data_IF_866428030056
#
_entry.id   IF_866428030056
#
_cell.length_a   1.000
_cell.length_b   1.000
_cell.length_c   1.000
_cell.angle_alpha   90.00
_cell.angle_beta   90.00
_cell.angle_gamma   90.00
#
_symmetry.space_group_name_H-M   'P 1'
#
loop_
_entity.id
_entity.type
_entity.pdbx_description
1 polymer ?
#
# COMPACT_ATOMS: atom_id res chain seq x y z
N UNK A 1 -10.48 15.25 28.44
CA UNK A 1 -9.44 14.15 28.31
C UNK A 1 -9.17 14.26 27.11
N UNK A 2 -7.61 14.13 26.15
CA UNK A 2 -7.84 13.89 24.99
C UNK A 2 -6.50 12.25 24.59
N UNK A 3 -7.03 11.64 24.35
CA UNK A 3 -6.79 10.60 23.27
C UNK A 3 -6.09 11.01 22.37
N UNK A 4 -4.87 10.32 21.80
CA UNK A 4 -4.44 10.28 20.31
C UNK A 4 -4.72 8.91 19.61
N UNK A 5 -5.35 8.42 18.71
CA UNK A 5 -5.18 7.76 17.68
C UNK A 5 -4.08 7.43 16.92
N UNK A 6 -2.91 6.74 17.03
CA UNK A 6 -2.32 6.39 15.89
C UNK A 6 -1.39 4.69 15.58
N UNK A 7 -1.28 4.79 14.19
CA UNK A 7 -1.04 3.53 14.00
C UNK A 7 -1.69 1.90 14.31
N UNK A 8 -2.57 1.90 14.66
CA UNK A 8 -4.02 1.22 15.07
C UNK A 8 -3.71 0.52 16.85
N UNK A 9 -3.25 2.16 17.44
CA UNK A 9 -3.15 2.20 18.91
C UNK A 9 -3.70 3.11 19.19
N UNK A 10 -4.21 3.24 20.71
CA UNK A 10 -4.96 4.15 21.13
C UNK A 10 -3.56 4.85 22.64
N UNK A 11 -3.25 5.55 22.66
CA UNK A 11 -2.71 6.53 23.26
C UNK A 11 -3.64 7.82 24.69
N UNK A 12 -3.61 7.44 25.44
CA UNK A 12 -4.04 8.70 26.34
C UNK A 12 -3.07 9.48 26.55
N UNK A 13 -3.21 10.59 26.59
CA UNK A 13 -2.49 12.04 26.64
C UNK A 13 -2.72 12.36 28.09
N UNK A 14 -1.42 12.33 28.42
CA UNK A 14 -1.31 12.22 30.33
C UNK A 14 -0.82 13.64 30.48
N UNK A 15 0.12 13.98 29.91
CA UNK A 15 0.62 15.27 30.32
C UNK A 15 1.26 15.99 28.90
N UNK A 16 1.20 17.57 28.54
CA UNK A 16 2.08 17.88 27.54
C UNK A 16 2.38 19.16 28.19
N UNK A 17 4.18 19.27 28.41
CA UNK A 17 5.29 19.97 28.72
C UNK A 17 6.10 20.69 27.60
N UNK A 18 6.38 21.72 27.96
CA UNK A 18 7.55 22.41 27.04
C UNK A 18 8.68 21.85 27.86
N UNK A 19 10.01 21.39 27.26
CA UNK A 19 10.94 21.03 27.60
C UNK A 19 11.91 21.96 27.49
N UNK A 20 12.59 22.49 28.38
CA UNK A 20 13.86 23.47 28.21
C UNK A 20 15.42 23.56 27.71
N UNK A 21 14.95 21.39 27.96
CA UNK A 21 16.63 21.02 27.69
C UNK A 21 17.11 20.83 26.26
N UNK A 22 15.67 20.86 25.67
CA UNK A 22 15.29 20.50 24.19
C UNK A 22 14.81 21.13 23.35
N UNK A 23 14.55 22.30 23.61
CA UNK A 23 13.74 23.14 23.48
C UNK A 23 12.67 22.62 21.98
N UNK A 24 11.36 21.58 23.07
CA UNK A 24 11.00 21.05 22.14
C UNK A 24 9.08 20.79 23.39
N UNK A 25 8.30 20.84 22.42
CA UNK A 25 7.20 20.66 23.18
C UNK A 25 7.06 18.78 23.50
N UNK A 26 7.04 18.28 24.81
CA UNK A 26 6.47 17.35 24.81
C UNK A 26 5.47 16.78 25.53
N UNK A 27 4.81 15.69 24.77
CA UNK A 27 3.88 14.82 25.07
C UNK A 27 3.57 13.49 25.55
N UNK A 28 3.47 13.22 26.76
CA UNK A 28 3.54 12.25 27.60
C UNK A 28 2.44 11.12 27.08
N UNK A 29 2.99 9.89 26.49
CA UNK A 29 1.41 9.26 26.03
C UNK A 29 1.82 7.88 27.04
N UNK A 30 0.64 7.07 27.04
CA UNK A 30 0.18 6.08 27.84
C UNK A 30 -0.77 5.36 26.56
N UNK A 31 0.04 4.26 26.19
CA UNK A 31 -0.59 2.95 25.35
C UNK A 31 -2.00 2.62 26.41
N UNK A 32 -3.41 2.60 25.61
CA UNK A 32 -4.41 2.60 26.89
C UNK A 32 -5.06 1.19 26.12
N UNK A 33 -6.12 0.63 26.20
CA UNK A 33 -7.15 -0.55 25.74
C UNK A 33 -8.42 -0.38 26.05
N UNK A 34 -9.52 -0.27 25.54
CA UNK A 34 -10.76 -0.20 26.19
C UNK A 34 -11.14 -1.33 27.20
N UNK A 35 -10.13 -2.30 27.59
CA UNK A 35 -10.67 -2.99 28.93
C UNK A 35 -9.98 -2.56 29.80
N UNK A 36 -8.68 -1.46 29.84
CA UNK A 36 -8.24 -1.25 30.80
C UNK A 36 -8.43 0.13 31.24
N UNK A 37 -8.73 1.02 30.39
CA UNK A 37 -8.68 2.38 30.42
C UNK A 37 -10.54 2.72 30.61
N UNK A 38 -10.81 3.07 31.70
CA UNK A 38 -12.25 3.61 32.03
C UNK A 38 -12.87 4.88 31.39
N UNK A 39 -11.89 5.80 31.28
CA UNK A 39 -12.57 6.78 30.41
C UNK A 39 -12.50 6.56 29.35
N UNK A 40 -11.70 6.05 28.58
CA UNK A 40 -11.69 5.40 27.06
C UNK A 40 -12.79 4.33 27.16
N UNK A 41 -13.16 3.45 28.29
CA UNK A 41 -14.52 2.41 27.83
C UNK A 41 -15.52 3.39 28.04
N UNK A 42 -15.69 4.38 29.15
CA UNK A 42 -16.79 5.97 29.05
C UNK A 42 -17.13 6.45 27.65
N UNK A 43 -15.87 6.95 27.05
CA UNK A 43 -15.95 7.41 25.55
C UNK A 43 -16.88 6.23 24.82
N UNK A 44 -16.74 5.00 24.93
CA UNK A 44 -17.02 4.13 23.91
C UNK A 44 -18.45 3.94 24.35
N UNK A 45 -18.66 3.84 25.77
CA UNK A 45 -20.15 3.53 26.09
C UNK A 45 -21.26 4.97 25.65
N UNK A 46 -20.46 6.58 25.80
CA UNK A 46 -20.94 7.59 25.16
C UNK A 46 -21.63 7.70 23.46
N UNK A 47 -20.38 7.28 22.69
CA UNK A 47 -19.83 7.41 21.28
C UNK A 47 -21.40 6.30 21.07
N UNK A 48 -21.88 4.90 21.68
CA UNK A 48 -22.79 3.84 21.47
C UNK A 48 -23.83 4.31 21.67
N UNK A 49 -24.01 5.21 22.85
CA UNK A 49 -25.24 5.72 23.30
C UNK A 49 -26.08 6.46 22.00
N UNK A 50 -24.82 7.75 22.17
CA UNK A 50 -24.95 8.75 20.99
C UNK A 50 -25.30 8.31 19.81
N UNK A 51 -24.59 7.33 18.93
CA UNK A 51 -24.82 7.33 17.45
C UNK A 51 -25.79 5.61 17.72
N UNK A 52 -26.39 5.07 18.90
CA UNK A 52 -26.88 4.23 18.65
C UNK A 52 -28.54 4.57 19.07
N UNK A 53 -28.99 5.87 19.05
CA UNK A 53 -30.51 6.00 18.46
C UNK A 53 -31.03 6.78 16.87
N UNK A 54 -29.94 6.53 15.97
CA UNK A 54 -30.53 6.54 14.33
C UNK A 54 -29.48 6.56 13.57
N UNK A 55 -29.71 5.44 12.46
CA UNK A 55 -29.00 5.67 11.21
C UNK A 55 -27.25 6.08 10.82
N UNK A 56 -26.78 5.90 11.91
CA UNK A 56 -25.05 5.67 11.63
C UNK A 56 -23.55 5.28 12.09
N UNK A 57 -24.43 3.35 12.13
CA UNK A 57 -23.43 2.80 11.98
C UNK A 57 -22.63 2.29 11.28
N UNK A 58 -22.26 2.97 10.10
CA UNK A 58 -21.28 3.24 8.95
C UNK A 58 -20.29 4.02 9.70
N UNK A 59 -20.39 5.50 9.96
CA UNK A 59 -19.57 6.74 10.63
C UNK A 59 -18.92 5.81 11.77
N UNK A 60 -19.59 5.22 12.58
CA UNK A 60 -19.32 4.53 13.95
C UNK A 60 -18.03 3.68 13.55
N UNK A 61 -18.66 3.02 12.61
CA UNK A 61 -17.38 1.62 12.16
C UNK A 61 -16.12 2.10 11.38
N UNK A 62 -16.22 3.35 10.70
CA UNK A 62 -15.31 4.44 10.16
C UNK A 62 -14.48 4.48 11.67
N UNK A 63 -14.85 5.35 12.31
CA UNK A 63 -14.37 5.66 13.92
C UNK A 63 -13.56 4.54 14.39
N UNK A 64 -14.33 3.80 14.57
CA UNK A 64 -13.92 2.21 15.24
C UNK A 64 -12.51 1.74 14.83
N UNK A 65 -12.18 1.08 13.49
CA UNK A 65 -11.08 0.79 12.34
C UNK A 65 -10.36 2.07 13.04
N UNK A 66 -10.11 3.36 12.52
CA UNK A 66 -9.43 4.27 12.89
C UNK A 66 -8.92 4.07 14.37
N UNK A 67 -9.34 3.91 14.80
CA UNK A 67 -9.01 3.58 16.45
C UNK A 67 -8.37 2.07 16.37
N UNK A 68 -8.20 1.04 15.77
CA UNK A 68 -8.29 -0.17 16.02
C UNK A 68 -9.25 -1.10 16.43
N UNK A 69 -10.46 -0.71 16.68
CA UNK A 69 -11.27 -1.38 17.09
C UNK A 69 -11.73 -2.33 15.99
N UNK A 70 -11.37 -3.19 15.84
CA UNK A 70 -11.42 -3.71 14.80
C UNK A 70 -12.76 -4.69 14.25
N UNK A 71 -12.75 -5.25 15.71
CA UNK A 71 -13.68 -6.65 15.74
C UNK A 71 -15.19 -5.19 16.07
N UNK A 72 -15.47 -4.74 16.67
CA UNK A 72 -16.80 -3.80 17.33
C UNK A 72 -17.09 -2.84 15.79
N UNK A 73 -15.96 -2.38 15.16
CA UNK A 73 -16.31 -2.04 13.51
C UNK A 73 -16.94 -2.46 12.42
N UNK A 74 -16.30 -4.05 12.77
CA UNK A 74 -16.95 -5.11 11.86
C UNK A 74 -18.42 -5.12 12.70
N UNK A 75 -18.84 -5.64 13.79
CA UNK A 75 -20.06 -5.82 14.03
C UNK A 75 -21.07 -4.85 13.56
N UNK A 76 -20.65 -3.59 14.00
CA UNK A 76 -21.59 -2.26 13.20
C UNK A 76 -21.76 -2.28 11.22
N UNK A 77 -20.96 -2.86 11.18
CA UNK A 77 -20.98 -2.68 9.78
C UNK A 77 -21.94 -3.91 9.06
N UNK A 78 -21.63 -4.95 10.01
CA UNK A 78 -22.75 -5.90 9.44
C UNK A 78 -23.74 -5.81 10.04
N UNK A 79 -24.66 -5.06 11.27
CA UNK A 79 -26.08 -4.57 11.86
C UNK A 79 -26.50 -3.72 10.59
N UNK A 80 -25.47 -2.39 10.41
CA UNK A 80 -25.86 -1.40 9.07
C UNK A 80 -26.40 -2.55 7.59
N UNK A 81 -25.54 -3.68 7.21
CA UNK A 81 -25.77 -4.67 6.26
C UNK A 81 -27.46 -5.09 6.38
N UNK A 82 -27.49 -5.53 7.93
CA UNK A 82 -29.08 -6.06 7.87
C UNK A 82 -29.99 -5.09 7.61
N UNK A 83 -29.96 -3.75 7.30
CA UNK A 83 -30.92 -2.92 7.51
C UNK A 83 -31.00 -2.19 5.98
N UNK A 84 -29.59 -2.38 5.02
CA UNK A 84 -29.50 -2.15 3.94
C UNK A 84 -30.02 -2.73 2.86
N UNK A 85 -30.57 -2.21 1.21
CA UNK A 85 -30.70 -3.33 0.75
C UNK A 85 -29.79 -3.89 -0.14
N UNK A 86 -29.43 -5.22 -0.74
CA UNK A 86 -28.74 -6.11 -1.17
C UNK A 86 -27.43 -5.36 -2.05
N UNK A 87 -28.56 -4.36 -2.79
CA UNK A 87 -27.76 -3.52 -3.84
C UNK A 87 -27.77 -2.29 -4.05
N UNK A 88 -27.82 -1.62 -2.99
CA UNK A 88 -27.75 -0.35 -2.09
C UNK A 88 -26.10 0.32 -2.08
N UNK A 89 -25.87 1.91 -2.62
CA UNK A 89 -24.77 2.11 -2.16
C UNK A 89 -24.14 2.26 -1.15
N UNK A 90 -25.44 2.41 -0.04
CA UNK A 90 -24.69 1.26 1.37
C UNK A 90 -24.35 0.54 1.73
N UNK A 91 -24.58 -0.55 1.03
CA UNK A 91 -24.19 -1.96 1.24
C UNK A 91 -22.95 -2.14 0.54
N UNK A 92 -22.47 -1.26 -0.75
CA UNK A 92 -21.34 -1.04 -0.98
C UNK A 92 -20.46 -0.53 -0.41
N UNK A 93 -20.24 0.54 0.54
CA UNK A 93 -20.13 1.16 0.83
C UNK A 93 -19.26 0.42 2.59
N UNK A 94 -20.53 -0.55 3.05
CA UNK A 94 -19.96 -1.22 3.97
C UNK A 94 -19.17 -2.54 3.46
N UNK A 95 -19.26 -2.84 2.38
CA UNK A 95 -18.25 -3.91 2.06
C UNK A 95 -17.30 -3.67 1.94
N UNK A 96 -17.17 -2.22 1.34
CA UNK A 96 -15.84 -1.78 1.06
C UNK A 96 -14.65 -1.43 2.66
N UNK A 97 -15.67 -0.78 3.40
CA UNK A 97 -15.31 -0.57 5.13
C UNK A 97 -14.65 -2.03 5.57
N UNK A 98 -15.67 -3.15 5.14
CA UNK A 98 -14.98 -4.75 5.63
C UNK A 98 -13.63 -4.86 5.09
N UNK A 99 -13.86 -4.66 3.45
CA UNK A 99 -12.40 -5.20 2.96
C UNK A 99 -11.19 -4.66 3.90
N UNK A 100 -11.97 -3.23 3.98
CA UNK A 100 -10.59 -2.32 4.00
C UNK A 100 -9.99 -2.61 6.05
N UNK A 101 -11.15 -2.96 6.67
CA UNK A 101 -10.87 -3.42 8.12
C UNK A 101 -9.84 -4.71 8.02
N UNK A 102 -10.56 -5.84 7.48
CA UNK A 102 -9.82 -6.97 6.78
C UNK A 102 -7.96 -6.85 6.29
N UNK A 103 -8.01 -6.07 5.86
CA UNK A 103 -7.02 -5.74 4.95
C UNK A 103 -5.85 -5.13 6.26
N UNK A 104 -5.95 -4.28 7.27
CA UNK A 104 -5.79 -3.36 8.48
C UNK A 104 -5.56 -4.64 9.34
N UNK A 105 -6.64 -5.90 9.40
CA UNK A 105 -6.03 -7.32 10.19
C UNK A 105 -4.63 -8.24 9.29
N UNK A 106 -4.26 -7.97 8.08
CA UNK A 106 -3.73 -8.75 7.39
C UNK A 106 -4.32 -10.12 7.13
N UNK A 107 -5.55 -9.94 7.12
CA UNK A 107 -6.39 -11.17 6.81
C UNK A 107 -6.84 -11.02 5.14
N UNK A 108 -6.06 -11.24 4.36
CA UNK A 108 -6.48 -10.74 2.70
C UNK A 108 -7.72 -12.08 1.96
N UNK A 109 -8.07 -13.18 2.85
CA UNK A 109 -8.48 -13.55 2.43
C UNK A 109 -9.86 -13.60 2.32
N UNK A 110 -10.38 -12.93 3.19
CA UNK A 110 -11.56 -12.24 3.86
C UNK A 110 -11.92 -11.09 3.00
N UNK A 111 -10.71 -10.31 2.89
CA UNK A 111 -10.82 -8.67 2.28
C UNK A 111 -10.87 -9.02 0.60
N UNK A 112 -10.69 -9.79 0.26
CA UNK A 112 -10.86 -10.24 -1.06
C UNK A 112 -12.62 -10.74 -2.05
N UNK A 113 -12.86 -10.86 -0.81
CA UNK A 113 -14.51 -11.42 -0.09
C UNK A 113 -15.23 -10.16 -0.73
N UNK A 114 -14.93 -9.61 0.47
CA UNK A 114 -15.23 -7.91 0.91
C UNK A 114 -15.59 -7.08 -0.14
N UNK A 115 -14.16 -7.46 -0.96
CA UNK A 115 -14.22 -6.49 -1.94
C UNK A 115 -14.68 -6.86 -3.10
N UNK A 116 -15.12 -8.03 -3.85
CA UNK A 116 -15.68 -8.42 -4.63
C UNK A 116 -17.27 -8.49 -4.25
N UNK A 117 -17.96 -8.49 -3.21
CA UNK A 117 -19.01 -8.13 -2.83
C UNK A 117 -19.48 -6.12 -3.10
N UNK A 118 -18.83 -5.98 -2.84
CA UNK A 118 -18.44 -4.16 -3.41
C UNK A 118 -18.25 -4.26 -4.75
N UNK A 119 -17.44 -4.51 -5.46
CA UNK A 119 -17.53 -4.51 -6.86
C UNK A 119 -18.40 -4.77 -7.91
N UNK A 120 -19.25 -6.15 -7.35
CA UNK A 120 -20.60 -6.97 -7.85
C UNK A 120 -21.94 -5.94 -7.56
N UNK A 121 -22.07 -4.98 -6.41
CA UNK A 121 -22.76 -3.96 -6.40
C UNK A 121 -22.17 -2.47 -7.26
N UNK A 122 -21.36 -2.52 -7.47
CA UNK A 122 -20.29 -1.18 -8.30
C UNK A 122 -21.01 -1.55 -9.70
N UNK A 123 -20.47 -2.82 -10.06
CA UNK A 123 -20.82 -3.26 -11.42
C UNK A 123 -22.51 -3.11 -11.57
N UNK A 124 -23.69 -3.42 -10.59
CA UNK A 124 -24.59 -3.33 -10.96
C UNK A 124 -25.09 -1.72 -10.78
N UNK A 125 -24.82 -1.16 -9.95
CA UNK A 125 -25.48 0.65 -9.66
C UNK A 125 -24.75 1.40 -10.66
N UNK A 126 -23.47 1.23 -11.21
CA UNK A 126 -22.47 2.06 -12.48
C UNK A 126 -22.31 1.53 -13.15
N UNK A 127 -22.92 1.18 -14.08
CA UNK A 127 -22.55 0.69 -15.53
C UNK A 127 -21.35 1.79 -16.11
N UNK A 128 -21.33 3.18 -15.68
CA UNK A 128 -20.41 3.96 -16.41
C UNK A 128 -19.10 4.07 -15.79
N UNK A 129 -19.45 3.92 -14.35
CA UNK A 129 -18.45 4.17 -13.69
C UNK A 129 -17.13 3.36 -13.90
N UNK A 130 -15.89 3.35 -14.71
CA UNK A 130 -15.30 2.57 -15.40
C UNK A 130 -14.16 2.63 -14.52
N UNK A 131 -13.99 3.94 -13.96
CA UNK A 131 -12.58 4.37 -13.29
C UNK A 131 -12.72 3.48 -11.91
N UNK A 132 -13.16 3.55 -11.37
CA UNK A 132 -13.92 2.68 -10.20
C UNK A 132 -13.79 1.62 -10.19
N UNK A 133 -14.40 0.68 -11.47
CA UNK A 133 -14.19 -0.85 -11.30
C UNK A 133 -12.82 -1.05 -11.89
N UNK A 134 -12.02 -0.25 -12.90
CA UNK A 134 -10.47 -0.08 -12.24
C UNK A 134 -9.63 -0.09 -11.23
N UNK A 135 -9.69 0.92 -10.49
CA UNK A 135 -9.66 0.74 -9.00
C UNK A 135 -9.89 -0.32 -8.39
N UNK A 136 -11.36 -0.71 -8.09
CA UNK A 136 -11.60 -1.92 -7.34
C UNK A 136 -10.89 -3.22 -8.29
N UNK A 137 -10.05 -3.39 -9.30
CA UNK A 137 -9.44 -5.07 -9.84
C UNK A 137 -7.80 -4.11 -9.64
N UNK A 138 -7.32 -3.34 -8.88
CA UNK A 138 -6.12 -3.11 -9.09
C UNK A 138 -5.77 -3.36 -7.86
N UNK A 139 -7.30 -2.98 -6.43
CA UNK A 139 -7.04 -3.56 -5.70
C UNK A 139 -7.31 -4.68 -4.72
N UNK A 140 -8.13 -5.24 -5.12
CA UNK A 140 -7.78 -6.93 -5.68
C UNK A 140 -6.79 -7.35 -5.83
N UNK A 141 -6.02 -6.77 -6.94
CA UNK A 141 -4.66 -7.57 -6.91
C UNK A 141 -3.74 -7.46 -6.22
N UNK A 142 -4.32 -6.23 -5.87
CA UNK A 142 -2.62 -6.06 -4.66
C UNK A 142 -3.28 -7.05 -3.30
N UNK A 143 -4.51 -7.25 -2.84
CA UNK A 143 -4.62 -8.17 -1.70
C UNK A 143 -4.44 -9.62 -2.18
N UNK A 144 -4.38 -9.88 -3.47
CA UNK A 144 -4.15 -11.56 -4.34
C UNK A 144 -2.27 -11.61 -3.98
N UNK A 145 -1.72 -10.29 -4.35
CA UNK A 145 -0.11 -10.22 -4.61
C UNK A 145 0.49 -10.52 -2.58
N UNK A 146 -0.14 -9.79 -1.89
CA UNK A 146 -0.25 -9.73 -0.23
C UNK A 146 -0.40 -10.97 -0.05
N UNK A 147 -1.43 -12.25 -0.25
CA UNK A 147 -1.54 -12.99 0.23
C UNK A 147 -0.62 -13.92 -0.63
N UNK A 148 0.10 -13.94 -1.54
CA UNK A 148 0.83 -14.73 -2.03
C UNK A 148 0.14 -15.62 -3.57
N UNK A 149 -1.14 -15.15 -3.68
CA UNK A 149 -1.44 -15.71 -5.23
C UNK A 149 -1.18 -14.88 -6.21
N UNK A 150 -0.19 -15.00 -6.96
CA UNK A 150 0.76 -14.41 -7.54
C UNK A 150 -0.50 -14.18 -9.26
N UNK A 151 -0.52 -15.33 -9.42
CA UNK A 151 -1.81 -15.44 -11.26
C UNK A 151 -2.90 -15.06 -10.87
N UNK A 152 -3.50 -14.88 -9.47
CA UNK A 152 -4.62 -13.95 -9.52
C UNK A 152 -4.53 -12.85 -9.45
N UNK A 153 -3.36 -12.09 -8.84
CA UNK A 153 -2.81 -10.61 -8.90
C UNK A 153 -2.42 -10.60 -10.47
N UNK A 154 -1.92 -11.39 -10.87
CA UNK A 154 -1.31 -10.93 -12.35
C UNK A 154 -3.21 -10.36 -13.43
N UNK A 155 -3.86 -11.69 -13.08
CA UNK A 155 -4.95 -11.35 -13.57
C UNK A 155 -6.00 -9.99 -13.23
N UNK A 156 -5.75 -9.88 -11.71
CA UNK A 156 -6.51 -8.60 -11.59
C UNK A 156 -6.03 -7.40 -11.82
N UNK A 157 -4.61 -7.32 -12.02
CA UNK A 157 -3.95 -6.00 -12.56
C UNK A 157 -4.47 -5.91 -14.12
N UNK A 158 -4.28 -7.40 -14.88
CA UNK A 158 -4.55 -6.91 -16.54
C UNK A 158 -6.33 -6.55 -16.43
N UNK A 159 -7.31 -6.86 -15.62
CA UNK A 159 -8.33 -6.59 -15.95
C UNK A 159 -8.36 -5.21 -15.72
N UNK A 160 -7.82 -4.56 -14.67
CA UNK A 160 -7.65 -3.18 -14.01
C UNK A 160 -7.11 -2.05 -15.24
N UNK A 161 -5.58 -3.00 -16.07
CA UNK A 161 -5.23 -2.16 -16.85
C UNK A 161 -6.07 -2.11 -18.12
N UNK A 162 -7.13 -2.63 -18.65
CA UNK A 162 -7.76 -2.86 -20.01
C UNK A 162 -8.82 -1.71 -19.38
N UNK A 163 -9.02 -1.51 -18.30
CA UNK A 163 -10.23 -0.57 -18.02
C UNK A 163 -9.77 0.62 -17.93
N UNK A 164 -8.75 0.87 -17.61
CA UNK A 164 -7.93 2.01 -17.15
C UNK A 164 -7.50 2.35 -18.79
N UNK A 165 -6.82 2.03 -19.56
CA UNK A 165 -6.21 2.15 -20.73
C UNK A 165 -7.99 2.74 -21.55
N UNK A 166 -8.99 2.13 -21.43
CA UNK A 166 -9.91 2.66 -21.89
C UNK A 166 -10.40 4.22 -21.54
N UNK A 167 -10.36 4.15 -20.22
CA UNK A 167 -10.64 5.56 -19.36
C UNK A 167 -9.62 6.57 -19.44
N UNK A 168 -8.43 6.46 -19.36
CA UNK A 168 -7.44 7.02 -19.79
C UNK A 168 -6.57 7.00 -21.08
N UNK A 169 -6.22 8.07 -21.49
CA UNK A 169 -5.11 8.43 -22.23
C UNK A 169 -3.64 7.72 -22.07
N UNK A 170 -2.85 7.46 -23.19
CA UNK A 170 -1.57 6.45 -22.59
C UNK A 170 -0.46 7.13 -21.41
N UNK A 171 -0.37 8.03 -21.70
CA UNK A 171 0.17 9.06 -20.57
C UNK A 171 -0.30 9.78 -19.57
N UNK A 172 -0.85 8.60 -18.56
CA UNK A 172 -1.73 8.88 -17.33
C UNK A 172 -1.53 8.56 -16.34
N UNK A 173 -1.31 9.00 -14.97
CA UNK A 173 -0.50 8.44 -14.08
C UNK A 173 -0.77 6.73 -13.41
N UNK A 174 -2.54 6.69 -13.19
CA UNK A 174 -2.69 5.34 -13.18
C UNK A 174 -2.01 4.38 -14.28
N UNK A 175 -1.43 4.82 -15.14
CA UNK A 175 -0.91 3.84 -16.48
C UNK A 175 0.22 3.65 -16.08
N UNK A 176 0.92 4.86 -15.40
CA UNK A 176 1.84 3.98 -15.08
C UNK A 176 2.10 3.10 -13.44
N UNK A 177 1.06 3.30 -12.81
CA UNK A 177 1.10 2.46 -11.84
C UNK A 177 0.71 1.23 -12.11
N UNK A 178 -0.10 1.15 -12.83
CA UNK A 178 -0.71 -0.26 -13.08
C UNK A 178 0.49 -1.33 -13.80
N UNK A 179 1.54 -0.22 -14.97
CA UNK A 179 2.79 -0.80 -15.79
C UNK A 179 3.77 -1.49 -14.56
N UNK A 180 3.97 -0.37 -13.26
CA UNK A 180 4.55 -0.67 -12.60
C UNK A 180 4.21 -2.37 -11.19
N UNK A 181 2.80 -2.01 -11.19
CA UNK A 181 1.86 -3.36 -10.24
C UNK A 181 2.64 -4.73 -11.05
N UNK A 182 2.44 -4.76 -12.47
CA UNK A 182 2.20 -5.82 -13.58
C UNK A 182 3.88 -6.17 -13.33
N UNK A 183 5.23 -5.06 -13.67
CA UNK A 183 6.34 -4.76 -13.24
C UNK A 183 7.07 -5.98 -12.18
N UNK A 184 6.17 -5.50 -11.10
CA UNK A 184 6.25 -6.26 -10.21
C UNK A 184 6.20 -7.76 -9.94
N UNK A 185 4.94 -8.01 -10.45
CA UNK A 185 4.54 -9.37 -10.48
C UNK A 185 5.02 -10.24 -11.17
N UNK A 186 5.21 -9.58 -12.15
CA UNK A 186 6.41 -10.50 -13.19
C UNK A 186 7.93 -11.24 -12.74
N UNK A 187 8.24 -9.92 -12.32
CA UNK A 187 8.95 -10.37 -11.41
C UNK A 187 9.16 -10.84 -10.21
N UNK A 188 8.06 -10.92 -9.60
CA UNK A 188 8.36 -12.34 -8.65
C UNK A 188 7.91 -13.64 -9.09
N UNK A 189 7.18 -13.53 -10.31
CA UNK A 189 6.99 -15.01 -11.41
C UNK A 189 8.39 -15.16 -11.90
N UNK A 190 9.39 -14.66 -11.87
CA UNK A 190 10.23 -14.71 -12.66
C UNK A 190 10.83 -14.36 -13.83
N UNK A 191 9.52 -13.94 -14.53
CA UNK A 191 9.36 -13.20 -15.77
C UNK A 191 10.05 -12.28 -16.22
N UNK A 192 11.23 -11.81 -16.31
CA UNK A 192 12.09 -11.54 -16.19
C UNK A 192 11.94 -9.95 -17.53
N UNK A 193 11.55 -10.20 -18.37
CA UNK A 193 11.04 -10.06 -19.71
C UNK A 193 10.29 -8.85 -19.96
N UNK A 194 9.12 -9.66 -19.18
CA UNK A 194 8.02 -9.00 -19.11
C UNK A 194 8.14 -7.75 -17.84
N UNK A 195 8.76 -7.97 -16.81
CA UNK A 195 9.02 -7.24 -15.85
C UNK A 195 9.73 -6.18 -16.36
N UNK A 196 10.55 -6.16 -16.82
CA UNK A 196 11.47 -5.03 -17.97
C UNK A 196 10.68 -3.85 -18.72
N UNK A 197 9.62 -4.47 -19.41
CA UNK A 197 8.97 -4.05 -20.26
C UNK A 197 7.92 -3.31 -19.48
N UNK A 198 7.13 -4.07 -18.14
CA UNK A 198 6.23 -3.09 -17.90
C UNK A 198 6.98 -1.56 -17.14
N UNK A 199 8.23 -2.56 -16.38
CA UNK A 199 8.44 -0.53 -15.77
C UNK A 199 9.53 0.21 -16.36
N UNK A 200 9.70 -0.12 -17.60
CA UNK A 200 10.21 0.77 -19.17
C UNK A 200 8.79 1.44 -19.38
N UNK A 201 7.75 0.85 -20.05
CA UNK A 201 6.65 1.70 -19.70
C UNK A 201 6.31 2.64 -18.39
N UNK A 202 6.47 1.96 -17.73
CA UNK A 202 5.68 3.10 -16.29
C UNK A 202 7.20 4.24 -16.11
N UNK A 203 8.20 3.87 -16.45
CA UNK A 203 8.98 4.75 -16.23
C UNK A 203 9.09 5.81 -17.46
N UNK A 204 8.66 5.58 -18.77
CA UNK A 204 8.69 5.96 -19.96
C UNK A 204 7.36 7.28 -19.76
N UNK A 205 6.30 6.98 -19.01
CA UNK A 205 5.04 7.57 -18.20
C UNK A 205 5.50 8.79 -17.88
N UNK A 206 5.88 8.13 -16.22
CA UNK A 206 6.47 9.57 -15.59
C UNK A 206 6.90 10.36 -15.77
N UNK A 207 8.43 10.02 -16.46
CA UNK A 207 9.41 11.25 -17.23
C UNK A 207 8.46 12.30 -18.10
N UNK A 208 7.57 11.48 -18.80
CA UNK A 208 6.43 12.28 -19.74
C UNK A 208 5.77 12.96 -18.87
N UNK A 209 5.29 12.95 -17.78
CA UNK A 209 4.22 13.68 -16.71
C UNK A 209 5.37 14.18 -15.62
N UNK A 210 6.00 14.07 -14.92
CA UNK A 210 6.57 14.18 -13.79
C UNK A 210 7.62 15.02 -13.93
N UNK A 211 8.29 15.98 -13.35
CA UNK A 211 9.71 16.84 -13.05
C UNK A 211 10.69 15.88 -13.18
N UNK A 212 11.76 16.43 -13.82
CA UNK A 212 12.75 15.12 -13.80
C UNK A 212 13.55 14.79 -12.60
N UNK A 213 13.33 15.35 -11.63
CA UNK A 213 13.80 14.85 -10.19
C UNK A 213 12.80 14.48 -9.20
N UNK A 214 11.69 13.97 -10.05
CA UNK A 214 10.32 13.13 -8.96
C UNK A 214 11.03 11.68 -8.30
N UNK A 215 10.73 11.82 -6.69
CA UNK A 215 10.98 10.41 -6.32
C UNK A 215 10.44 8.89 -7.26
N UNK A 216 8.85 9.15 -7.95
CA UNK A 216 8.71 8.25 -8.45
C UNK A 216 9.36 7.63 -9.33
N UNK A 217 10.01 8.44 -10.23
CA UNK A 217 11.19 8.73 -11.39
C UNK A 217 12.05 7.33 -11.24
N UNK A 218 12.99 8.20 -9.39
CA UNK A 218 14.05 7.12 -8.99
C UNK A 218 13.15 5.61 -8.66
N UNK A 219 12.02 5.59 -7.89
CA UNK A 219 11.41 4.31 -8.36
C UNK A 219 11.19 3.62 -8.88
N UNK A 220 10.98 3.56 -10.06
CA UNK A 220 11.12 2.98 -11.74
C UNK A 220 12.85 2.86 -11.87
N UNK A 221 13.64 3.28 -11.72
CA UNK A 221 14.65 2.95 -11.52
C UNK A 221 15.16 1.53 -11.16
N UNK A 222 15.06 2.47 -9.50
CA UNK A 222 14.77 0.92 -8.52
C UNK A 222 14.34 -0.53 -8.73
N UNK A 223 13.63 -0.05 -9.41
CA UNK A 223 12.48 -1.53 -9.94
C UNK A 223 13.23 -2.31 -11.06
N UNK A 224 14.01 -1.29 -12.09
CA UNK A 224 14.26 -2.03 -12.86
C UNK A 224 15.98 -2.26 -12.58
N UNK A 225 16.45 -1.87 -11.75
CA UNK A 225 17.95 -2.25 -10.86
C UNK A 225 17.57 -3.51 -10.78
N UNK A 226 16.60 -4.05 -9.74
CA UNK A 226 16.28 -4.94 -8.85
C UNK A 226 16.00 -5.90 -10.09
N UNK A 227 15.08 -5.90 -11.61
CA UNK A 227 15.13 -7.26 -12.26
C UNK A 227 16.39 -7.14 -12.73
N UNK A 228 17.06 -6.33 -13.16
CA UNK A 228 18.37 -6.52 -13.40
C UNK A 228 19.61 -7.42 -12.76
N UNK A 229 19.44 -7.04 -11.23
CA UNK A 229 20.27 -8.04 -10.35
C UNK A 229 19.42 -9.25 -10.22
N UNK A 230 18.28 -9.43 -10.66
CA UNK A 230 17.63 -10.66 -10.64
C UNK A 230 18.39 -11.80 -11.45
N UNK A 231 18.37 -11.15 -12.86
CA UNK A 231 19.07 -11.34 -13.84
C UNK A 231 20.42 -12.05 -13.70
N UNK A 232 21.32 -11.43 -12.88
CA UNK A 232 22.55 -11.30 -12.38
C UNK A 232 23.39 -10.54 -13.10
N UNK A 233 22.55 -9.16 -14.30
CA UNK A 233 23.20 -8.55 -14.65
C UNK A 233 23.74 -7.11 -13.65
N UNK A 234 24.59 -7.32 -13.25
CA UNK A 234 25.05 -6.46 -12.49
C UNK A 234 25.76 -5.15 -12.61
N UNK A 235 25.86 -5.44 -13.82
CA UNK A 235 26.42 -3.51 -14.40
C UNK A 235 25.37 -2.54 -14.47
N UNK A 236 24.09 -3.43 -15.57
CA UNK A 236 23.31 -2.78 -15.70
C UNK A 236 22.57 -2.41 -14.43
N UNK A 237 22.52 -3.55 -13.45
CA UNK A 237 21.52 -2.65 -11.83
C UNK A 237 22.55 -1.73 -11.26
N UNK A 238 23.85 -1.55 -11.15
CA UNK A 238 24.47 -0.52 -10.64
C UNK A 238 23.93 1.00 -10.99
N UNK A 239 23.78 0.60 -12.86
CA UNK A 239 23.95 1.79 -13.48
C UNK A 239 22.60 2.48 -13.05
N UNK A 240 21.18 1.98 -12.83
CA UNK A 240 20.13 2.09 -12.94
C UNK A 240 20.05 2.33 -11.20
N UNK A 241 20.44 1.93 -10.52
CA UNK A 241 20.67 2.03 -9.00
C UNK A 241 21.25 3.91 -8.58
N UNK A 242 22.47 3.41 -9.58
CA UNK A 242 23.40 4.92 -9.46
C UNK A 242 22.29 6.52 -9.68
N UNK A 243 21.58 5.71 -10.71
CA UNK A 243 20.97 6.84 -11.41
C UNK A 243 19.38 7.09 -10.95
N UNK A 244 19.09 6.34 -10.25
CA UNK A 244 17.83 6.79 -9.09
C UNK A 244 18.42 6.95 -7.53
N UNK A 245 19.97 6.82 -7.22
CA UNK A 245 20.67 8.40 -5.94
C UNK A 245 20.83 9.34 -6.69
N UNK A 246 21.06 9.52 -7.58
CA UNK A 246 21.13 10.81 -8.08
C UNK A 246 19.91 11.77 -8.02
N UNK A 247 18.60 11.26 -8.61
CA UNK A 247 17.35 12.14 -8.25
C UNK A 247 17.07 11.90 -7.16
N UNK A 248 17.14 10.85 -6.30
CA UNK A 248 16.46 10.77 -4.84
C UNK A 248 17.23 11.75 -3.95
N UNK A 249 18.93 12.17 -4.48
CA UNK A 249 19.50 13.25 -3.37
C UNK A 249 19.31 14.55 -3.57
N UNK A 250 18.26 15.08 -5.22
CA UNK A 250 17.72 16.16 -5.38
C UNK A 250 16.78 16.22 -4.75
N UNK A 251 16.03 15.64 -4.69
CA UNK A 251 14.76 15.50 -4.38
C UNK A 251 14.33 15.17 -3.03
N UNK A 252 15.18 14.85 -2.42
CA UNK A 252 14.91 14.23 -0.89
C UNK A 252 15.71 14.70 0.00
N UNK A 253 15.12 14.79 1.88
CA UNK A 253 16.38 14.91 2.47
C UNK A 253 17.21 14.22 2.62
N UNK A 254 18.09 14.36 3.47
CA UNK A 254 19.32 13.55 3.49
C UNK A 254 19.01 12.27 4.02
N UNK A 255 17.96 12.36 5.31
CA UNK A 255 17.47 11.21 6.17
C UNK A 255 16.67 10.29 5.35
N UNK A 256 15.97 11.25 4.21
CA UNK A 256 15.08 10.09 3.44
C UNK A 256 15.16 8.51 3.51
N UNK A 257 14.32 7.55 4.01
CA UNK A 257 14.25 6.43 3.58
C UNK A 257 14.83 5.98 2.37
N UNK A 258 13.97 6.18 1.52
CA UNK A 258 14.14 5.82 0.10
C UNK A 258 16.38 5.37 -0.43
N UNK A 259 16.60 6.85 0.12
CA UNK A 259 18.02 6.85 -0.05
C UNK A 259 19.02 5.97 0.62
N UNK A 260 18.82 5.15 1.71
CA UNK A 260 19.31 4.29 2.48
C UNK A 260 19.09 3.09 1.87
N UNK A 261 17.90 2.73 1.52
CA UNK A 261 17.50 1.70 0.39
C UNK A 261 18.01 1.57 -0.42
N UNK A 262 18.12 2.37 -1.51
CA UNK A 262 18.94 2.31 -2.68
C UNK A 262 20.39 2.25 -2.09
N UNK A 263 20.65 3.10 -1.07
CA UNK A 263 22.67 2.61 -0.78
C UNK A 263 22.75 1.32 -0.47
N UNK A 264 21.78 0.63 0.06
CA UNK A 264 22.01 -0.74 1.03
C UNK A 264 21.62 -1.63 -0.59
N UNK A 265 20.98 -1.53 -1.31
CA UNK A 265 20.78 -2.47 -2.64
C UNK A 265 22.01 -2.22 -3.52
N UNK A 266 22.33 -0.67 -3.71
CA UNK A 266 23.90 -0.90 -4.21
C UNK A 266 25.16 -1.63 -3.71
N UNK A 267 25.15 -1.59 -2.12
CA UNK A 267 26.07 -2.51 -1.54
C UNK A 267 25.79 -3.88 -1.77
N UNK A 268 25.08 -4.50 -1.39
CA UNK A 268 24.32 -5.74 -1.93
C UNK A 268 25.27 -5.98 -3.20
N UNK A 269 24.51 -5.06 -4.28
CA UNK A 269 25.39 -5.01 -5.65
C UNK A 269 26.96 -5.49 -5.50
N UNK A 270 27.47 -4.67 -4.82
CA UNK A 270 28.79 -5.08 -5.31
C UNK A 270 29.57 -6.10 -4.08
N UNK A 271 28.94 -6.59 -3.01
CA UNK A 271 29.06 -8.07 -2.31
C UNK A 271 29.12 -8.87 -3.27
N UNK A 272 27.70 -8.72 -4.50
CA UNK A 272 27.46 -10.25 -4.94
C UNK A 272 28.70 -10.07 -6.36
N UNK A 273 29.17 -8.93 -6.80
CA UNK A 273 30.51 -8.76 -7.49
C UNK A 273 31.38 -9.33 -6.99
N UNK A 274 32.00 -8.88 -5.96
CA UNK A 274 32.95 -9.54 -5.19
C UNK A 274 32.75 -10.92 -4.63
N UNK A 275 32.28 -11.10 -4.23
CA UNK A 275 31.78 -13.02 -3.97
C UNK A 275 32.16 -13.81 -5.22
N UNK A 276 31.44 -13.44 -6.54
CA UNK A 276 31.44 -13.75 -7.94
C UNK A 276 32.90 -13.93 -8.60
N UNK A 277 33.75 -12.49 -8.13
CA UNK A 277 35.70 -12.44 -8.65
C UNK A 277 35.92 -13.67 -7.85
N UNK A 278 35.93 -13.47 -6.05
CA UNK A 278 36.32 -14.70 -5.39
C UNK A 278 36.26 -16.33 -5.78
N UNK A 279 34.86 -16.66 -6.11
CA UNK A 279 34.48 -17.76 -6.48
C UNK A 279 35.49 -17.98 -7.51
N UNK A 280 35.20 -17.64 -8.56
CA UNK A 280 35.99 -17.03 -10.12
C UNK A 280 37.36 -18.00 -10.16
N UNK A 281 38.23 -16.55 -8.79
CA UNK A 281 39.58 -17.43 -8.65
C UNK A 281 39.64 -18.61 -8.15
N UNK A 282 39.00 -18.78 -6.44
CA UNK A 282 39.03 -20.09 -6.35
C UNK A 282 39.19 -21.52 -7.48
N UNK A 283 38.00 -21.43 -8.25
CA UNK A 283 37.82 -21.85 -9.67
C UNK A 283 38.67 -22.43 -10.63
N UNK A 284 39.59 -21.29 -10.54
CA UNK A 284 41.11 -21.44 -11.39
C UNK A 284 42.17 -22.00 -10.71
N UNK A 285 42.24 -21.83 -9.67
CA UNK A 285 43.19 -21.99 -8.70
C UNK A 285 43.29 -23.88 -8.52
N UNK A 286 41.93 -24.47 -8.63
CA UNK A 286 41.78 -25.57 -8.08
C UNK A 286 42.04 -26.51 -9.52
N UNK A 287 42.19 -26.36 -10.45
CA UNK A 287 42.34 -27.06 -11.59
C UNK A 287 43.82 -26.69 -11.93
#
# INVERSE_FOLDING_TARGET
>A
MKFLFMLGCIFRIENVYFDDEIDMGVVKLVLSSTQDDHDLKKLFGHLKREIGNETNFYSLAIILRKMGEFHHAEECLKQQLLHSSSSSNDSYRCYHALDNIYQDRGNFEQAIIYHKYSLEIKLILSSKDYVDIGNSYNSIGADYEKKGDLSLALRSYEKARVIWLKCYKDKHERMAMIYNNLGIIHRKMNMYSQALENHTKALGIRQAILPDNHPDIASSYVNLAMVYMKMNDLDQALDHFQIALDIQQKSLSSNHKSLALTLCDIGSVYEIKKTISIGSRLFFESH
#
